data_IF_552014739534
#
_entry.id   IF_552014739534
#
_cell.length_a   1.000
_cell.length_b   1.000
_cell.length_c   1.000
_cell.angle_alpha   90.00
_cell.angle_beta   90.00
_cell.angle_gamma   90.00
#
_symmetry.space_group_name_H-M   'P 1'
#
loop_
_entity.id
_entity.type
_entity.pdbx_description
1 polymer ?
#
# COMPACT_ATOMS: atom_id res chain seq x y z
N UNK A 1 14.49 0.41 -3.04
CA UNK A 1 13.93 -1.28 -2.68
C UNK A 1 13.28 -1.15 -1.44
N UNK A 2 12.22 -1.07 -0.62
CA UNK A 2 11.57 -0.80 0.40
C UNK A 2 11.49 -2.43 0.95
N UNK A 3 12.24 -1.85 2.45
CA UNK A 3 12.21 -2.89 3.97
C UNK A 3 11.77 -2.13 4.86
N UNK A 4 11.42 -3.00 5.88
CA UNK A 4 11.26 -2.56 7.15
C UNK A 4 9.52 -1.62 7.84
N UNK A 5 9.39 -1.68 8.88
CA UNK A 5 8.25 -1.42 8.88
C UNK A 5 8.57 -0.16 10.01
N UNK A 6 7.39 0.67 9.69
CA UNK A 6 7.40 2.01 10.13
C UNK A 6 6.72 2.69 11.21
N UNK A 7 6.35 2.57 12.13
CA UNK A 7 5.50 3.83 13.02
C UNK A 7 5.29 4.92 12.49
N UNK A 8 3.63 5.30 12.41
CA UNK A 8 3.33 6.49 11.86
C UNK A 8 1.87 7.27 12.17
N UNK A 9 1.94 8.49 12.35
CA UNK A 9 0.38 8.46 12.83
C UNK A 9 -0.49 9.37 11.18
N UNK A 10 -1.24 9.24 11.54
CA UNK A 10 -2.45 10.03 10.36
C UNK A 10 -2.76 11.35 10.92
N UNK A 11 -2.03 12.34 10.46
CA UNK A 11 -3.04 13.97 10.89
C UNK A 11 -4.51 14.00 10.51
N UNK A 12 -4.69 14.95 11.16
CA UNK A 12 -6.44 15.26 11.29
C UNK A 12 -7.00 15.69 9.81
N UNK A 13 -5.68 15.96 9.02
CA UNK A 13 -6.21 15.90 7.41
C UNK A 13 -6.15 14.95 6.59
N UNK A 14 -5.93 13.28 6.89
CA UNK A 14 -5.41 12.66 6.09
C UNK A 14 -4.12 12.33 5.63
N UNK A 15 -2.96 13.47 6.10
CA UNK A 15 -1.68 12.98 5.47
C UNK A 15 -0.93 12.56 6.78
N UNK A 16 0.11 11.72 5.75
CA UNK A 16 0.53 10.70 6.80
C UNK A 16 2.49 10.90 5.63
N UNK A 17 3.14 11.19 6.89
CA UNK A 17 4.63 11.63 6.67
C UNK A 17 5.44 10.32 6.82
N UNK A 18 5.80 10.01 5.16
CA UNK A 18 6.55 9.13 4.61
C UNK A 18 8.01 9.25 5.36
N UNK A 19 8.64 7.75 5.44
CA UNK A 19 10.03 7.70 5.63
C UNK A 19 10.18 8.14 4.94
N UNK A 20 11.89 8.85 5.16
CA UNK A 20 12.74 9.44 4.33
C UNK A 20 13.22 8.63 3.33
N UNK A 21 13.94 7.39 3.73
CA UNK A 21 13.95 6.18 2.83
C UNK A 21 13.24 5.46 1.61
N UNK A 22 12.02 6.04 1.98
CA UNK A 22 11.28 5.77 1.40
C UNK A 22 10.34 6.75 -0.07
N UNK A 23 10.50 7.94 0.35
CA UNK A 23 10.38 9.11 -0.72
C UNK A 23 10.86 9.20 -1.50
N UNK A 24 12.32 9.37 -2.33
CA UNK A 24 12.35 8.87 -3.57
C UNK A 24 12.16 7.76 -4.81
N UNK A 25 11.25 6.39 -4.00
CA UNK A 25 11.26 5.56 -4.77
C UNK A 25 9.32 4.80 -4.77
N UNK A 26 8.87 6.04 -4.20
CA UNK A 26 7.26 5.79 -3.97
C UNK A 26 6.26 6.56 -5.48
N UNK A 27 6.61 5.08 -6.11
CA UNK A 27 6.17 5.36 -7.67
C UNK A 27 6.09 6.07 -8.46
N UNK A 28 6.86 6.16 -9.53
CA UNK A 28 6.74 6.89 -10.33
C UNK A 28 6.22 6.52 -11.20
N UNK A 29 5.42 7.86 -12.38
CA UNK A 29 4.90 7.74 -13.21
C UNK A 29 5.57 6.26 -14.34
N UNK A 30 6.24 5.51 -14.24
CA UNK A 30 6.81 4.48 -14.76
C UNK A 30 6.45 3.35 -14.38
N UNK A 31 6.52 3.27 -12.91
CA UNK A 31 6.41 2.04 -12.36
C UNK A 31 4.88 1.80 -12.27
N UNK A 32 3.80 3.04 -12.46
CA UNK A 32 2.82 2.87 -12.38
C UNK A 32 1.85 2.27 -13.88
N UNK A 33 2.50 2.84 -14.42
CA UNK A 33 2.63 2.24 -16.20
C UNK A 33 2.39 0.97 -16.59
N UNK A 34 3.89 0.44 -15.72
CA UNK A 34 4.23 -1.34 -15.81
C UNK A 34 3.25 -1.84 -14.95
N UNK A 35 2.49 -1.62 -13.84
CA UNK A 35 1.26 -2.08 -13.32
C UNK A 35 -0.03 -2.02 -13.67
N UNK A 36 -0.18 -0.91 -14.79
CA UNK A 36 -1.82 -0.65 -15.67
C UNK A 36 -1.05 -2.05 -16.67
N UNK A 37 -0.13 -2.05 -17.83
CA UNK A 37 0.16 -3.24 -18.60
C UNK A 37 0.35 -4.81 -17.65
N UNK A 38 0.81 -4.56 -16.64
CA UNK A 38 0.59 -5.49 -16.25
C UNK A 38 -0.87 -6.53 -15.58
N UNK A 39 -1.51 -5.38 -15.48
CA UNK A 39 -3.12 -5.43 -15.06
C UNK A 39 -3.58 -6.42 -16.68
N UNK A 40 -3.29 -5.15 -17.56
CA UNK A 40 -4.33 -5.70 -18.57
C UNK A 40 -4.19 -6.88 -19.13
N UNK A 41 -2.07 -7.24 -19.11
CA UNK A 41 -2.04 -9.14 -19.86
C UNK A 41 -2.73 -9.53 -19.19
N UNK A 42 -2.84 -9.80 -17.61
CA UNK A 42 -3.37 -11.17 -16.98
C UNK A 42 -4.82 -10.75 -17.42
N UNK A 43 -5.70 -10.02 -17.50
CA UNK A 43 -7.22 -9.64 -17.53
C UNK A 43 -7.37 -10.52 -18.91
N UNK A 44 -6.00 -10.08 -19.97
CA UNK A 44 -5.72 -10.94 -21.68
C UNK A 44 -5.66 -12.09 -21.44
N UNK A 45 -5.15 -12.71 -20.11
CA UNK A 45 -4.53 -14.45 -20.38
C UNK A 45 -5.79 -14.63 -19.35
N UNK A 46 -6.90 -14.26 -18.85
CA UNK A 46 -7.75 -14.72 -18.01
C UNK A 46 -7.67 -15.04 -16.82
N UNK A 47 -6.15 -14.65 -16.12
CA UNK A 47 -6.03 -14.81 -14.63
C UNK A 47 -6.63 -13.69 -13.86
N UNK A 48 -7.55 -12.55 -14.30
CA UNK A 48 -7.79 -11.79 -14.22
C UNK A 48 -9.31 -11.07 -14.76
N UNK A 49 -10.22 -10.67 -13.80
CA UNK A 49 -11.70 -10.18 -14.59
C UNK A 49 -11.51 -8.94 -14.65
N UNK A 50 -12.41 -8.73 -15.66
CA UNK A 50 -12.73 -7.26 -16.02
C UNK A 50 -13.03 -6.43 -14.80
N UNK A 51 -13.94 -7.43 -13.90
CA UNK A 51 -14.21 -6.84 -12.57
C UNK A 51 -13.63 -5.98 -11.99
N UNK A 52 -12.41 -7.50 -11.36
CA UNK A 52 -11.35 -7.17 -10.74
C UNK A 52 -10.42 -5.38 -11.23
N UNK A 53 -10.15 -6.01 -12.47
CA UNK A 53 -9.28 -4.73 -13.42
C UNK A 53 -10.16 -3.48 -13.28
N UNK A 54 -11.16 -3.20 -13.23
CA UNK A 54 -12.18 -2.01 -13.28
C UNK A 54 -12.08 -1.71 -11.62
N UNK A 55 -12.48 -2.96 -10.51
CA UNK A 55 -12.10 -2.17 -9.33
C UNK A 55 -10.75 -1.61 -8.95
N UNK A 56 -9.83 -2.30 -9.15
CA UNK A 56 -8.32 -1.85 -8.92
C UNK A 56 -7.90 -0.47 -9.74
N UNK A 57 -8.59 -0.28 -10.91
CA UNK A 57 -8.37 0.67 -11.89
C UNK A 57 -9.08 1.99 -11.17
N UNK A 58 -10.56 1.97 -10.62
CA UNK A 58 -11.24 2.58 -9.93
C UNK A 58 -10.94 3.30 -8.13
N UNK A 59 -9.72 2.37 -7.69
CA UNK A 59 -9.56 2.26 -6.00
C UNK A 59 -7.72 3.05 -6.52
N UNK A 60 -7.52 3.10 -7.58
CA UNK A 60 -5.91 4.16 -7.95
C UNK A 60 -6.38 5.76 -7.57
N UNK A 61 -4.95 6.20 -6.90
CA UNK A 61 -5.25 7.56 -7.01
C UNK A 61 -3.62 8.18 -7.34
N UNK A 62 -3.73 9.37 -8.26
CA UNK A 62 -2.13 9.94 -7.99
C UNK A 62 -2.21 10.80 -7.05
N UNK A 63 -0.84 10.51 -6.17
CA UNK A 63 -0.84 11.71 -5.20
C UNK A 63 0.59 12.17 -4.79
N UNK A 64 0.56 13.07 -4.41
CA UNK A 64 1.86 14.14 -4.79
C UNK A 64 2.57 14.25 -3.30
N UNK A 65 3.87 14.07 -3.25
CA UNK A 65 4.92 13.93 -2.04
C UNK A 65 4.72 15.77 -1.37
N UNK A 66 4.47 16.69 -0.24
CA UNK A 66 4.38 17.49 -0.24
C UNK A 66 6.14 18.35 0.39
N UNK A 67 6.51 19.09 0.17
CA UNK A 67 7.94 19.60 0.47
C UNK A 67 8.46 18.69 1.96
N UNK A 68 7.22 18.22 2.80
CA UNK A 68 7.37 17.93 4.16
C UNK A 68 7.59 16.63 3.90
N UNK A 69 7.79 15.90 2.86
CA UNK A 69 7.72 14.41 2.61
C UNK A 69 6.14 13.46 3.12
N UNK A 70 5.20 13.95 2.91
CA UNK A 70 3.99 13.97 3.43
C UNK A 70 2.87 13.38 2.04
N UNK A 71 2.38 12.69 2.52
CA UNK A 71 1.06 12.79 1.09
C UNK A 71 -0.30 12.80 2.03
N UNK A 72 -1.36 13.20 0.98
CA UNK A 72 -2.39 13.12 1.41
C UNK A 72 -3.31 11.56 1.29
N UNK A 73 -3.94 10.98 1.93
CA UNK A 73 -5.11 9.88 1.77
C UNK A 73 -6.00 10.14 1.68
N UNK A 74 -6.69 9.81 0.63
CA UNK A 74 -8.21 10.02 0.21
C UNK A 74 -8.97 9.35 1.22
N UNK A 75 -10.65 10.01 1.95
CA UNK A 75 -11.34 9.51 2.93
C UNK A 75 -11.59 7.46 2.45
N UNK A 76 -12.29 7.85 0.41
CA UNK A 76 -12.14 5.98 0.30
C UNK A 76 -11.28 5.36 0.31
N UNK A 77 -10.09 5.51 0.38
CA UNK A 77 -8.55 4.59 0.62
C UNK A 77 -8.66 4.25 2.24
N UNK A 78 -8.74 5.57 2.83
CA UNK A 78 -8.79 5.36 4.20
C UNK A 78 -9.62 3.85 4.86
N UNK A 79 -10.78 4.35 4.32
CA UNK A 79 -12.18 3.96 4.81
C UNK A 79 -11.68 2.09 4.22
N UNK A 80 -11.71 1.86 2.94
CA UNK A 80 -11.00 0.77 2.59
C UNK A 80 -9.97 0.14 2.87
N UNK A 81 -8.91 0.15 3.79
CA UNK A 81 -7.70 0.07 4.51
C UNK A 81 -7.97 -0.14 5.54
N UNK A 82 -8.96 0.71 6.50
CA UNK A 82 -9.38 0.75 8.22
C UNK A 82 -8.80 1.62 8.98
N UNK A 83 -8.41 3.11 8.00
CA UNK A 83 -7.61 3.85 8.84
C UNK A 83 -8.28 4.52 9.68
N UNK A 84 -7.90 5.33 10.62
CA UNK A 84 -8.80 6.68 11.42
C UNK A 84 -7.71 7.74 11.24
N UNK A 85 -8.13 8.77 11.39
CA UNK A 85 -7.76 10.32 11.79
C UNK A 85 -7.26 9.90 12.87
N UNK A 86 -6.11 10.68 13.34
CA UNK A 86 -5.45 10.91 14.46
C UNK A 86 -5.08 9.15 15.25
N UNK A 87 -4.94 8.24 14.54
CA UNK A 87 -4.30 7.02 14.76
C UNK A 87 -3.15 6.80 14.04
N UNK A 88 -2.70 5.07 14.96
CA UNK A 88 -1.63 4.84 14.81
C UNK A 88 -1.63 4.28 13.27
N UNK A 89 -0.54 4.08 12.61
CA UNK A 89 -0.58 3.62 11.23
C UNK A 89 0.59 2.99 10.74
N UNK A 90 0.65 2.24 10.43
CA UNK A 90 2.20 1.13 9.86
C UNK A 90 2.55 1.32 8.27
N UNK A 91 3.86 2.12 7.90
CA UNK A 91 4.42 2.32 6.54
C UNK A 91 5.09 1.17 6.15
N UNK A 92 4.47 0.07 6.00
CA UNK A 92 5.68 -1.26 5.33
C UNK A 92 6.26 -1.15 4.59
N UNK A 93 7.88 -1.66 3.90
CA UNK A 93 8.52 -1.60 2.73
C UNK A 93 7.80 -3.14 2.30
N UNK A 94 7.41 -3.75 1.19
CA UNK A 94 7.57 -5.07 0.55
C UNK A 94 8.02 -4.37 -0.63
N UNK A 95 9.55 -4.66 -0.83
CA UNK A 95 10.26 -4.94 -2.10
C UNK A 95 9.88 -3.82 -2.63
N UNK A 96 8.91 -3.72 -4.11
CA UNK A 96 8.81 -3.06 -5.23
C UNK A 96 7.96 -1.71 -4.94
N UNK A 97 7.22 -2.18 -3.47
CA UNK A 97 5.93 -1.44 -3.11
C UNK A 97 5.79 -0.66 -1.09
N UNK A 98 5.46 0.13 -1.45
CA UNK A 98 5.07 0.99 0.06
C UNK A 98 3.40 0.19 0.52
N UNK A 99 3.63 -0.41 1.59
CA UNK A 99 2.20 -0.65 1.99
C UNK A 99 1.57 0.35 3.02
N UNK A 100 0.03 0.80 3.15
CA UNK A 100 0.02 1.71 4.25
C UNK A 100 -1.24 0.57 5.27
N UNK A 101 -0.87 0.48 6.85
CA UNK A 101 -1.31 -0.54 6.90
C UNK A 101 -2.12 -0.21 8.75
N UNK A 102 -3.75 -0.71 8.75
CA UNK A 102 -3.98 -0.72 10.28
C UNK A 102 -2.81 -1.91 11.27
N UNK A 103 -2.61 -1.05 12.12
CA UNK A 103 -1.61 -2.01 12.85
C UNK A 103 -2.19 -3.34 13.19
N UNK A 104 -3.28 -3.42 13.88
CA UNK A 104 -4.34 -4.89 13.71
C UNK A 104 -4.22 -5.80 12.57
N UNK A 105 -4.63 -5.36 11.73
CA UNK A 105 -4.50 -6.10 10.39
C UNK A 105 -3.26 -6.15 10.10
N UNK A 106 -2.28 -5.65 10.21
CA UNK A 106 -0.65 -6.05 9.59
C UNK A 106 -0.81 -6.88 10.59
N UNK A 107 -0.03 -6.78 11.40
CA UNK A 107 -0.57 -7.80 12.65
C UNK A 107 -0.68 -9.48 12.42
N UNK A 108 -2.15 -9.60 12.07
CA UNK A 108 -2.55 -10.64 11.53
C UNK A 108 -2.19 -11.02 10.76
N UNK A 109 -1.88 -10.44 9.28
CA UNK A 109 -1.27 -10.87 7.97
C UNK A 109 -0.09 -10.95 7.78
N UNK A 110 0.75 -10.30 8.98
CA UNK A 110 2.07 -11.08 9.09
C UNK A 110 2.67 -12.41 9.48
N UNK A 111 1.71 -12.36 11.18
CA UNK A 111 1.72 -13.81 11.63
C UNK A 111 1.18 -15.13 10.91
N UNK A 112 0.36 -14.70 10.08
CA UNK A 112 -0.23 -16.05 9.00
C UNK A 112 0.96 -16.39 8.12
N UNK A 113 1.83 -14.79 7.45
CA UNK A 113 3.17 -15.48 6.85
C UNK A 113 3.79 -15.62 7.54
N UNK A 114 4.61 -15.86 8.65
CA UNK A 114 5.40 -16.17 9.62
C UNK A 114 5.01 -17.84 10.12
N UNK A 115 3.72 -17.88 10.21
CA UNK A 115 3.32 -19.64 10.67
C UNK A 115 3.76 -20.23 8.93
N UNK A 116 3.14 -19.51 7.90
CA UNK A 116 3.90 -20.46 6.35
C UNK A 116 5.50 -20.49 6.24
N UNK A 117 6.07 -19.18 6.87
CA UNK A 117 7.76 -19.53 6.78
C UNK A 117 8.39 -20.46 7.70
N UNK A 118 7.93 -20.68 8.57
CA UNK A 118 8.13 -21.67 9.69
C UNK A 118 7.98 -22.58 9.69
N UNK A 119 6.76 -23.26 8.65
CA UNK A 119 6.70 -24.49 7.92
C UNK A 119 5.10 -24.68 9.05
N UNK A 120 4.02 -25.09 8.18
CA UNK A 120 2.85 -25.89 9.02
C UNK A 120 3.84 -27.19 9.65
N UNK A 121 3.54 -27.37 10.98
CA UNK A 121 4.18 -28.81 11.60
C UNK A 121 2.70 -29.37 10.99
N UNK A 122 3.50 -30.32 10.04
CA UNK A 122 2.58 -31.63 10.25
C UNK A 122 1.50 -31.26 8.58
#
# INVERSE_FOLDING_TARGET
MFVGVHDRQLDPKGRLALPASFRPDVLTAESFEEFARESMEKVRKGEMSLNQQRAQASNTFEVAIDAQGRINIEEKLREYAGLTLNSRVLVSGNYNRVEIWDPERHERVVLLGIEQIAGSGE
#
